data_IF_480727647947
#
_entry.id   IF_480727647947
#
_cell.length_a   1.000
_cell.length_b   1.000
_cell.length_c   1.000
_cell.angle_alpha   90.00
_cell.angle_beta   90.00
_cell.angle_gamma   90.00
#
_symmetry.space_group_name_H-M   'P 1'
#
loop_
_entity.id
_entity.type
_entity.pdbx_description
1 polymer ?
#
# COMPACT_ATOMS: atom_id res chain seq x y z
N UNK A 1 -6.02 -16.08 -32.86
CA UNK A 1 -5.86 -16.30 -31.54
C UNK A 1 -5.17 -16.08 -30.57
N UNK A 2 -5.11 -14.97 -30.48
CA UNK A 2 -3.58 -15.00 -29.03
C UNK A 2 -3.18 -15.84 -28.37
N UNK A 3 -3.02 -16.83 -28.52
CA UNK A 3 -2.42 -17.83 -27.21
C UNK A 3 -0.84 -17.75 -27.23
N UNK A 4 -0.30 -18.41 -26.27
CA UNK A 4 0.62 -18.90 -26.47
C UNK A 4 0.40 -20.32 -26.67
N UNK A 5 1.55 -20.59 -27.76
CA UNK A 5 1.75 -22.09 -28.70
C UNK A 5 2.60 -22.58 -27.77
N UNK A 6 3.25 -23.58 -26.85
CA UNK A 6 4.22 -24.00 -26.70
C UNK A 6 4.29 -25.86 -27.09
N UNK A 7 5.81 -25.99 -27.82
CA UNK A 7 5.91 -27.30 -28.52
C UNK A 7 6.23 -27.92 -27.13
N UNK A 8 6.10 -28.88 -26.63
CA UNK A 8 6.48 -29.83 -25.24
C UNK A 8 6.71 -30.91 -26.29
N UNK A 9 8.13 -31.87 -26.07
CA UNK A 9 8.27 -33.44 -26.37
C UNK A 9 7.36 -34.02 -25.25
N UNK A 10 6.69 -35.15 -25.71
CA UNK A 10 5.95 -35.86 -24.95
C UNK A 10 6.76 -36.89 -23.86
N UNK A 11 8.15 -37.32 -24.30
CA UNK A 11 8.72 -38.69 -24.09
C UNK A 11 10.47 -37.91 -23.99
N UNK A 12 11.20 -37.53 -22.91
CA UNK A 12 12.85 -37.83 -23.57
C UNK A 12 13.05 -38.49 -24.26
N UNK A 13 12.98 -39.26 -24.80
CA UNK A 13 13.26 -40.30 -26.09
C UNK A 13 12.16 -40.09 -27.21
N UNK A 14 11.13 -39.74 -26.98
CA UNK A 14 10.12 -39.86 -28.29
C UNK A 14 9.96 -38.79 -28.99
N UNK A 15 10.42 -38.91 -30.13
CA UNK A 15 10.67 -37.76 -31.52
C UNK A 15 8.93 -37.17 -31.54
N UNK A 16 8.45 -37.33 -31.30
CA UNK A 16 7.02 -36.27 -31.32
C UNK A 16 6.73 -35.33 -30.30
N UNK A 17 6.50 -34.05 -31.08
CA UNK A 17 6.18 -32.76 -30.46
C UNK A 17 5.00 -32.63 -30.13
N UNK A 18 4.10 -32.19 -28.82
CA UNK A 18 3.00 -31.88 -28.65
C UNK A 18 2.71 -30.69 -28.48
N UNK A 19 1.61 -29.83 -29.23
CA UNK A 19 1.30 -28.26 -29.00
C UNK A 19 0.18 -28.03 -27.93
N UNK A 20 0.99 -27.55 -27.38
CA UNK A 20 0.04 -27.23 -25.89
C UNK A 20 -0.41 -25.60 -26.05
N UNK A 21 -1.63 -25.28 -25.86
CA UNK A 21 -1.78 -23.72 -25.79
C UNK A 21 -2.11 -23.59 -24.40
N UNK A 22 -1.41 -22.45 -24.18
CA UNK A 22 -1.50 -21.80 -22.90
C UNK A 22 -2.22 -20.11 -22.84
N UNK A 23 -3.48 -19.60 -21.70
CA UNK A 23 -3.82 -18.51 -21.90
C UNK A 23 -2.44 -17.38 -21.62
N UNK A 24 -2.11 -16.41 -22.11
CA UNK A 24 -0.97 -15.47 -21.88
C UNK A 24 -1.66 -14.99 -20.34
N UNK A 25 -0.99 -15.43 -18.96
CA UNK A 25 -1.36 -14.97 -17.62
C UNK A 25 0.00 -13.73 -17.30
N UNK A 26 -0.47 -12.60 -17.04
CA UNK A 26 0.92 -12.06 -15.93
C UNK A 26 0.75 -12.01 -14.50
N UNK A 27 1.37 -12.72 -13.49
CA UNK A 27 0.95 -13.07 -12.54
C UNK A 27 2.37 -11.81 -12.16
N UNK A 28 1.52 -11.29 -10.67
CA UNK A 28 2.18 -10.60 -10.11
C UNK A 28 2.53 -10.31 -8.36
N UNK A 29 3.09 -10.86 -7.72
CA UNK A 29 3.09 -11.27 -5.86
C UNK A 29 3.81 -10.22 -5.34
N UNK A 30 3.43 -10.25 -3.99
CA UNK A 30 3.65 -9.06 -3.51
C UNK A 30 4.41 -10.14 -2.22
N UNK A 31 5.37 -10.05 -2.08
CA UNK A 31 5.95 -10.11 -0.90
C UNK A 31 6.94 -9.80 0.20
N UNK A 32 6.61 -9.82 1.53
CA UNK A 32 7.48 -8.68 2.26
C UNK A 32 8.61 -9.33 2.32
N UNK A 33 9.44 -8.41 2.69
CA UNK A 33 11.25 -7.99 2.73
C UNK A 33 11.98 -8.03 3.94
N UNK A 34 11.61 -9.28 4.91
CA UNK A 34 11.99 -9.05 6.16
C UNK A 34 13.68 -9.19 6.06
N UNK A 35 14.31 -8.56 7.05
CA UNK A 35 15.79 -9.01 7.56
C UNK A 35 16.12 -10.24 8.35
N UNK A 36 15.22 -10.86 9.29
CA UNK A 36 15.43 -11.39 10.02
C UNK A 36 14.60 -12.57 9.98
N UNK A 37 13.39 -12.42 9.28
CA UNK A 37 12.64 -13.31 9.13
C UNK A 37 12.47 -14.29 7.94
N UNK A 38 11.79 -15.51 7.38
CA UNK A 38 11.53 -15.74 6.10
C UNK A 38 10.84 -14.98 5.57
N UNK A 39 10.68 -14.61 4.17
CA UNK A 39 9.69 -13.38 3.82
C UNK A 39 8.08 -14.50 3.25
N UNK A 40 8.00 -13.44 4.13
CA UNK A 40 5.93 -13.70 3.77
C UNK A 40 5.32 -13.59 2.92
N UNK A 41 4.43 -14.12 2.04
CA UNK A 41 3.38 -13.53 1.07
C UNK A 41 2.49 -13.03 1.74
N UNK A 42 2.33 -12.25 0.83
CA UNK A 42 1.32 -10.75 1.17
C UNK A 42 -0.23 -10.75 0.33
N UNK A 43 -0.10 -11.17 -0.93
CA UNK A 43 -0.80 -11.46 -2.16
C UNK A 43 -0.43 -11.52 -3.14
N UNK A 44 -1.26 -11.86 -4.15
CA UNK A 44 -0.78 -12.19 -5.73
C UNK A 44 -2.05 -11.26 -6.67
N UNK A 45 -1.27 -10.86 -8.09
CA UNK A 45 -2.62 -11.11 -8.63
C UNK A 45 -2.37 -11.17 -10.31
N UNK A 46 -3.42 -12.04 -10.58
CA UNK A 46 -3.49 -12.48 -12.04
C UNK A 46 -4.20 -12.09 -12.99
N UNK A 47 -3.47 -11.35 -13.93
CA UNK A 47 -4.56 -10.86 -15.47
C UNK A 47 -3.42 -11.86 -16.23
N UNK A 48 -4.97 -11.90 -16.88
CA UNK A 48 -5.18 -12.68 -18.34
C UNK A 48 -5.08 -11.25 -19.56
N UNK A 49 -3.75 -11.29 -20.16
CA UNK A 49 -3.51 -10.20 -21.24
C UNK A 49 -4.78 -10.14 -22.23
N UNK A 50 -5.28 -11.46 -22.86
CA UNK A 50 -6.43 -11.65 -23.55
C UNK A 50 -7.57 -10.61 -22.89
N UNK A 51 -8.13 -11.01 -21.81
CA UNK A 51 -9.18 -10.19 -21.19
C UNK A 51 -8.67 -10.02 -19.72
N UNK A 52 -8.06 -8.75 -19.25
CA UNK A 52 -8.13 -8.08 -18.19
C UNK A 52 -8.66 -7.23 -17.89
N UNK A 53 -9.05 -6.91 -16.65
CA UNK A 53 -10.14 -6.00 -16.55
C UNK A 53 -9.14 -4.22 -16.77
N UNK A 54 -9.60 -4.00 -17.37
CA UNK A 54 -8.61 -2.22 -17.22
C UNK A 54 -8.55 -1.60 -15.62
N UNK A 55 -7.43 -0.99 -15.91
CA UNK A 55 -6.96 -0.62 -14.56
C UNK A 55 -7.61 0.83 -13.96
N UNK A 56 -7.65 1.20 -12.63
CA UNK A 56 -8.67 2.01 -12.28
C UNK A 56 -8.10 3.62 -12.31
N UNK A 57 -8.28 4.32 -12.72
CA UNK A 57 -7.73 5.94 -12.80
C UNK A 57 -7.15 6.19 -11.47
N UNK A 58 -7.99 5.94 -9.98
CA UNK A 58 -7.04 6.35 -9.20
C UNK A 58 -7.15 4.90 -8.09
N UNK A 59 -6.63 5.36 -6.83
CA UNK A 59 -6.32 4.39 -6.09
C UNK A 59 -7.55 3.72 -4.98
N UNK A 60 -8.68 5.14 -5.32
CA UNK A 60 -9.79 5.07 -4.44
C UNK A 60 -10.75 3.99 -5.12
N UNK A 61 -10.79 3.73 -6.13
CA UNK A 61 -11.81 2.78 -7.16
C UNK A 61 -11.75 1.34 -6.79
N UNK A 62 -12.02 0.62 -6.26
CA UNK A 62 -11.97 -0.24 -5.77
C UNK A 62 -12.83 -1.84 -6.73
N UNK A 63 -13.92 -1.03 -7.25
CA UNK A 63 -14.60 -2.53 -8.17
C UNK A 63 -14.05 -2.68 -9.59
N UNK A 64 -13.55 -3.52 -9.05
CA UNK A 64 -12.36 -4.75 -10.50
C UNK A 64 -13.74 -5.04 -11.73
N UNK A 65 -14.96 -5.15 -10.84
CA UNK A 65 -16.13 -6.21 -11.76
C UNK A 65 -16.68 -4.78 -12.53
N UNK A 66 -16.92 -3.99 -12.16
CA UNK A 66 -17.62 -2.76 -12.75
C UNK A 66 -16.62 -2.11 -14.19
N UNK A 67 -15.54 -2.61 -14.19
CA UNK A 67 -14.40 -1.98 -15.24
C UNK A 67 -14.93 -2.94 -16.47
N UNK A 68 -14.26 -1.72 -17.57
CA UNK A 68 -14.72 -2.72 -18.54
C UNK A 68 -12.79 -3.41 -18.86
N UNK A 69 -13.43 -4.66 -19.63
CA UNK A 69 -12.41 -5.28 -19.83
C UNK A 69 -11.60 -5.39 -21.34
N UNK A 70 -10.02 -5.28 -21.79
CA UNK A 70 -9.39 -4.89 -22.72
C UNK A 70 -8.65 -6.35 -22.58
N UNK A 71 -8.38 -6.42 -24.23
CA UNK A 71 -7.23 -6.91 -24.61
C UNK A 71 -6.37 -6.39 -25.05
N UNK A 72 -5.16 -6.47 -23.94
CA UNK A 72 -3.88 -5.53 -24.35
C UNK A 72 -2.88 -6.23 -25.58
N UNK A 73 -3.03 -7.36 -26.22
CA UNK A 73 -2.56 -7.46 -27.28
C UNK A 73 -2.96 -6.33 -28.81
N UNK A 74 -4.61 -6.32 -28.29
CA UNK A 74 -4.98 -5.03 -29.30
C UNK A 74 -4.59 -3.62 -28.91
N UNK A 75 -4.89 -3.32 -27.61
CA UNK A 75 -4.37 -1.82 -26.89
C UNK A 75 -3.02 -1.68 -26.89
N UNK A 76 -2.26 -2.61 -26.82
CA UNK A 76 -0.54 -2.52 -26.53
C UNK A 76 0.04 -1.96 -25.12
N UNK A 77 -0.95 -1.26 -24.56
CA UNK A 77 -0.53 -0.23 -23.30
C UNK A 77 -1.62 0.11 -22.80
N UNK A 78 -1.64 -0.29 -21.23
CA UNK A 78 -2.72 0.19 -20.42
C UNK A 78 -1.94 0.88 -18.99
N UNK A 79 -2.68 1.27 -18.37
CA UNK A 79 -2.26 2.47 -17.22
C UNK A 79 -3.23 2.40 -15.85
N UNK A 80 -2.98 1.98 -14.73
CA UNK A 80 -3.51 2.00 -13.85
C UNK A 80 -3.32 1.71 -12.83
N UNK A 81 -4.50 1.42 -11.46
CA UNK A 81 -4.47 0.39 -10.73
C UNK A 81 -4.89 -0.83 -10.59
N UNK A 82 -4.75 -1.87 -9.75
CA UNK A 82 -5.06 -2.91 -9.61
C UNK A 82 -4.93 -3.24 -8.39
N UNK A 83 -5.86 -4.02 -8.02
CA UNK A 83 -5.86 -4.36 -6.13
C UNK A 83 -5.13 -6.51 -6.00
N UNK A 84 -4.56 -6.11 -5.32
CA UNK A 84 -3.88 -7.49 -4.65
C UNK A 84 -4.55 -8.01 -3.97
N UNK A 85 -4.83 -9.95 -4.26
CA UNK A 85 -6.02 -10.33 -3.22
C UNK A 85 -5.08 -11.30 -2.70
N UNK A 86 -5.39 -11.47 -1.32
CA UNK A 86 -5.25 -13.01 -0.68
C UNK A 86 -6.15 -13.73 -0.04
N UNK A 87 -5.90 -14.82 -0.14
CA UNK A 87 -6.73 -16.06 0.23
C UNK A 87 -6.74 -16.36 1.04
N UNK A 88 -7.28 -15.85 2.36
CA UNK A 88 -7.07 -16.49 3.78
C UNK A 88 -8.44 -17.06 4.52
N UNK A 89 -8.17 -18.45 5.12
CA UNK A 89 -9.63 -18.57 5.59
C UNK A 89 -10.65 -18.62 4.39
N UNK A 90 -10.51 -19.59 3.37
CA UNK A 90 -11.32 -19.45 2.42
C UNK A 90 -12.27 -17.74 1.78
N UNK A 91 -11.91 -16.77 2.45
CA UNK A 91 -12.21 -15.67 2.27
C UNK A 91 -11.19 -14.73 1.25
N UNK A 92 -11.46 -14.35 -0.13
CA UNK A 92 -10.45 -13.69 -0.79
C UNK A 92 -10.53 -11.89 -0.15
N UNK A 93 -9.85 -11.64 0.14
CA UNK A 93 -9.57 -10.22 1.18
C UNK A 93 -8.62 -9.44 0.16
N UNK A 94 -8.60 -8.12 0.11
CA UNK A 94 -8.02 -7.06 -1.00
C UNK A 94 -6.45 -6.62 0.23
N UNK A 95 -5.85 -6.89 -0.26
CA UNK A 95 -4.32 -6.55 0.83
C UNK A 95 -3.63 -5.87 0.60
N UNK A 96 -3.74 -5.45 -0.89
CA UNK A 96 -2.64 -4.40 -1.55
C UNK A 96 -3.11 -3.80 -2.97
N UNK A 97 -2.70 -2.54 -3.26
CA UNK A 97 -2.87 -2.40 -4.86
C UNK A 97 -1.47 -1.38 -5.10
N UNK A 98 -1.34 -1.98 -6.60
CA UNK A 98 -0.26 -1.37 -7.65
C UNK A 98 -0.74 -0.52 -8.79
N UNK A 99 -0.21 0.00 -8.85
CA UNK A 99 -0.06 1.35 -9.51
C UNK A 99 0.42 0.80 -10.87
N UNK A 100 0.62 0.45 -12.09
CA UNK A 100 1.27 0.07 -13.17
C UNK A 100 1.28 1.08 -14.33
N UNK A 101 2.13 0.18 -15.33
CA UNK A 101 2.13 0.68 -16.70
C UNK A 101 2.50 -0.64 -17.13
N UNK A 102 1.42 -1.33 -18.02
CA UNK A 102 1.81 -2.70 -18.39
C UNK A 102 1.96 -2.47 -20.05
N UNK A 103 3.04 -2.66 -20.87
CA UNK A 103 2.76 -2.72 -22.50
C UNK A 103 3.57 -3.67 -23.06
N UNK A 104 3.26 -3.90 -24.20
CA UNK A 104 3.31 -5.28 -24.99
C UNK A 104 4.28 -4.43 -25.71
N UNK A 105 5.80 -5.42 -26.21
CA UNK A 105 7.12 -4.40 -26.58
C UNK A 105 7.41 -5.96 -27.69
N UNK A 106 7.58 -5.22 -28.94
CA UNK A 106 8.27 -6.53 -30.08
C UNK A 106 9.97 -6.64 -29.06
N UNK A 107 10.38 -8.06 -29.65
CA UNK A 107 11.71 -8.18 -29.35
C UNK A 107 12.64 -7.12 -29.44
N UNK A 108 13.22 -6.64 -30.42
CA UNK A 108 13.71 -5.89 -30.91
C UNK A 108 13.53 -4.37 -29.98
N UNK A 109 12.21 -3.62 -29.65
CA UNK A 109 12.62 -2.80 -28.53
C UNK A 109 12.60 -2.92 -27.19
N UNK A 110 12.35 -4.20 -26.65
CA UNK A 110 12.95 -4.82 -25.28
C UNK A 110 14.48 -5.09 -25.02
N UNK A 111 14.92 -5.00 -26.33
CA UNK A 111 16.07 -5.04 -26.35
C UNK A 111 17.22 -3.68 -25.88
N UNK A 112 16.77 -2.98 -26.96
CA UNK A 112 16.71 -1.39 -26.75
C UNK A 112 16.60 -0.83 -25.56
N UNK A 113 15.60 -1.06 -24.53
CA UNK A 113 14.81 -0.95 -23.55
C UNK A 113 15.26 -1.77 -22.25
N UNK A 114 15.96 -2.84 -21.79
CA UNK A 114 16.06 -3.45 -20.97
C UNK A 114 15.13 -3.35 -19.80
N UNK A 115 14.19 -3.86 -19.19
CA UNK A 115 13.70 -4.07 -17.85
C UNK A 115 13.63 -5.32 -17.02
N UNK A 116 13.77 -5.24 -16.22
CA UNK A 116 13.27 -6.06 -15.19
C UNK A 116 14.17 -8.16 -15.60
N UNK A 117 15.18 -7.57 -16.13
CA UNK A 117 16.14 -9.25 -16.53
C UNK A 117 16.68 -9.67 -15.31
N UNK A 118 16.38 -10.67 -15.48
CA UNK A 118 16.52 -11.98 -13.87
C UNK A 118 16.45 -11.16 -12.75
N UNK A 119 16.89 -10.84 -12.07
CA UNK A 119 16.94 -10.21 -10.49
C UNK A 119 16.68 -8.79 -10.35
N UNK A 120 16.87 -8.32 -11.57
CA UNK A 120 16.83 -6.36 -12.07
C UNK A 120 15.08 -5.71 -11.84
N UNK A 121 15.37 -4.90 -11.24
CA UNK A 121 13.88 -4.08 -11.02
C UNK A 121 13.18 -4.29 -12.26
N UNK A 122 11.64 -3.68 -12.11
CA UNK A 122 11.01 -3.28 -13.10
C UNK A 122 11.53 -2.06 -13.80
N UNK A 123 11.06 -1.49 -14.73
CA UNK A 123 11.21 0.01 -14.68
C UNK A 123 10.17 0.97 -13.86
N UNK A 124 11.20 1.63 -13.13
CA UNK A 124 10.72 2.79 -12.01
C UNK A 124 9.50 3.62 -12.40
N UNK A 125 8.22 3.85 -11.81
CA UNK A 125 7.43 4.70 -12.00
C UNK A 125 7.55 6.08 -11.92
N UNK A 126 7.43 7.41 -12.24
CA UNK A 126 7.96 8.35 -11.54
C UNK A 126 7.10 8.09 -10.19
N UNK A 127 8.20 8.65 -8.70
CA UNK A 127 7.95 8.66 -7.79
C UNK A 127 6.44 9.37 -7.46
N UNK A 128 5.70 9.02 -6.74
CA UNK A 128 4.55 9.24 -6.36
C UNK A 128 4.89 10.90 -5.47
N UNK A 129 4.19 12.12 -5.52
CA UNK A 129 4.17 13.37 -4.87
C UNK A 129 3.70 12.83 -3.80
N UNK A 130 4.02 12.44 -2.66
CA UNK A 130 3.97 12.05 -1.29
C UNK A 130 3.62 13.36 -0.63
N UNK A 131 2.99 13.84 0.48
CA UNK A 131 3.61 14.91 1.45
C UNK A 131 4.63 14.49 1.94
N UNK A 132 4.90 15.54 2.49
CA UNK A 132 6.26 15.45 3.64
C UNK A 132 5.64 15.17 5.09
N UNK A 133 4.94 14.44 4.83
CA UNK A 133 4.44 13.77 6.46
C UNK A 133 5.33 13.15 7.32
N UNK A 134 6.07 12.93 6.70
CA UNK A 134 7.49 11.82 7.43
C UNK A 134 8.15 12.04 9.04
N UNK A 135 7.92 13.22 9.24
CA UNK A 135 8.31 14.08 10.22
C UNK A 135 7.21 13.85 11.33
N UNK A 136 6.01 14.52 10.69
CA UNK A 136 4.80 14.64 11.60
C UNK A 136 4.52 13.29 12.07
N UNK A 137 4.57 12.16 11.46
CA UNK A 137 4.19 10.47 11.79
C UNK A 137 5.38 10.31 12.65
N UNK A 138 6.39 10.49 12.42
CA UNK A 138 7.41 9.99 13.28
C UNK A 138 7.63 10.90 15.08
N UNK A 139 7.14 12.10 14.91
CA UNK A 139 6.76 12.69 16.11
C UNK A 139 5.37 12.31 16.64
N UNK A 140 4.38 11.84 15.93
CA UNK A 140 3.24 11.89 16.44
C UNK A 140 2.58 10.80 16.51
N UNK A 141 3.24 9.29 15.90
CA UNK A 141 3.10 8.33 16.61
C UNK A 141 3.25 7.41 17.10
N UNK A 142 4.52 7.85 18.47
CA UNK A 142 4.53 7.13 19.93
C UNK A 142 3.90 7.89 20.68
N UNK A 143 3.29 9.09 20.33
CA UNK A 143 2.57 9.99 21.07
C UNK A 143 1.41 8.81 21.02
N UNK A 144 0.38 9.30 19.71
CA UNK A 144 -0.57 8.30 20.16
C UNK A 144 -0.63 6.61 20.61
N UNK A 145 0.49 5.92 20.33
CA UNK A 145 0.68 4.64 20.96
C UNK A 145 0.31 5.58 22.82
N UNK A 146 1.22 6.47 23.39
CA UNK A 146 1.07 6.37 24.72
C UNK A 146 -0.34 6.96 25.09
N UNK A 147 -0.74 7.64 24.15
CA UNK A 147 -2.11 8.39 24.36
C UNK A 147 -2.93 7.06 24.34
N UNK A 148 -3.05 6.06 23.62
CA UNK A 148 -4.09 5.24 23.33
C UNK A 148 -3.87 3.85 24.34
N UNK A 149 -2.82 3.56 25.17
CA UNK A 149 -2.29 2.99 26.13
C UNK A 149 -3.20 3.48 27.27
N UNK A 150 -2.57 4.95 27.90
CA UNK A 150 -3.08 5.41 28.76
C UNK A 150 -4.93 5.32 28.99
N UNK A 151 -5.61 6.04 27.90
CA UNK A 151 -6.98 6.06 27.44
C UNK A 151 -7.23 4.81 27.46
N UNK A 152 -7.03 3.50 27.01
CA UNK A 152 -7.88 2.36 26.42
C UNK A 152 -7.55 1.76 27.94
N UNK A 153 -6.80 1.38 28.55
CA UNK A 153 -6.18 0.68 30.04
C UNK A 153 -6.78 1.16 31.33
N UNK A 154 -7.00 2.44 31.23
CA UNK A 154 -7.07 3.26 32.58
C UNK A 154 -8.25 4.53 32.56
N UNK A 155 -9.51 4.57 31.76
CA UNK A 155 -10.19 5.75 31.76
C UNK A 155 -10.60 6.40 32.90
N UNK A 156 -10.89 5.77 33.50
CA UNK A 156 -11.51 6.90 34.94
C UNK A 156 -10.24 7.66 35.43
N UNK A 157 -8.94 6.62 35.91
CA UNK A 157 -7.82 7.10 36.73
C UNK A 157 -6.97 8.44 35.89
N UNK A 158 -7.47 8.37 34.66
CA UNK A 158 -6.66 9.57 33.53
C UNK A 158 -7.54 10.92 33.74
N UNK A 159 -8.70 10.83 34.20
CA UNK A 159 -9.85 11.53 34.09
C UNK A 159 -9.49 12.54 35.78
N UNK A 160 -9.21 11.80 36.45
CA UNK A 160 -9.17 12.00 37.60
C UNK A 160 -7.37 13.37 37.79
N UNK A 161 -6.17 12.27 37.18
CA UNK A 161 -5.07 13.13 37.13
C UNK A 161 -5.85 14.49 36.16
N UNK A 162 -6.32 14.38 34.89
CA UNK A 162 -6.23 15.66 34.64
C UNK A 162 -7.26 16.78 35.50
N UNK A 163 -7.89 16.43 36.50
CA UNK A 163 -9.46 16.93 36.76
C UNK A 163 -7.77 17.67 38.25
N UNK A 164 -6.74 16.71 38.83
CA UNK A 164 -6.18 17.46 39.89
C UNK A 164 -5.14 18.03 39.28
N UNK A 165 -4.47 17.74 37.90
CA UNK A 165 -3.60 19.02 37.17
C UNK A 165 -4.12 20.09 36.92
N UNK A 166 -5.84 20.29 36.49
CA UNK A 166 -6.29 21.59 36.39
C UNK A 166 -6.54 22.60 37.82
N UNK A 167 -6.78 21.42 39.06
CA UNK A 167 -6.85 22.01 40.23
C UNK A 167 -5.33 22.95 40.53
N UNK A 168 -4.71 21.98 40.66
CA UNK A 168 -3.19 22.38 40.86
C UNK A 168 -2.93 23.61 40.05
N UNK A 169 -2.90 23.60 38.57
CA UNK A 169 -3.43 24.72 37.98
C UNK A 169 -3.73 26.32 38.16
N UNK A 170 -5.12 25.99 38.71
CA UNK A 170 -5.87 27.02 39.12
C UNK A 170 -5.08 27.65 40.60
N UNK A 171 -4.41 26.99 41.51
CA UNK A 171 -4.39 27.54 42.22
C UNK A 171 -2.55 28.29 41.82
N UNK A 172 -2.09 27.45 41.03
CA UNK A 172 -0.78 28.64 40.84
C UNK A 172 -0.98 29.81 40.02
N UNK A 173 -2.06 29.96 39.20
CA UNK A 173 -3.15 31.17 38.62
C UNK A 173 -3.11 32.10 40.15
N UNK A 174 -3.83 31.59 40.52
CA UNK A 174 -4.20 32.24 41.97
C UNK A 174 -3.04 32.81 42.95
N UNK A 175 -1.95 32.41 42.65
CA UNK A 175 -0.42 32.86 43.50
C UNK A 175 -0.12 33.54 42.51
N UNK A 176 -0.05 33.94 41.05
CA UNK A 176 0.74 34.57 40.09
C UNK A 176 -0.70 36.08 40.08
N UNK A 177 -1.59 35.76 40.70
CA UNK A 177 -2.73 37.06 40.69
C UNK A 177 -2.63 37.98 41.49
N UNK A 178 -2.34 37.33 42.62
CA UNK A 178 -2.10 37.73 43.98
C UNK A 178 -1.55 39.19 44.00
N UNK A 179 -0.01 39.04 43.68
CA UNK A 179 0.69 40.46 44.17
C UNK A 179 0.10 41.39 42.66
N UNK A 180 -0.27 41.48 41.75
CA UNK A 180 -0.80 42.58 40.63
C UNK A 180 -2.07 42.97 40.83
N UNK A 181 -3.24 42.54 42.13
CA UNK A 181 -4.28 42.74 42.77
C UNK A 181 -4.39 43.73 43.87
N UNK A 182 -2.83 42.98 44.66
CA UNK A 182 -2.42 43.96 46.22
C UNK A 182 -1.62 45.18 45.50
N UNK A 183 -1.05 45.19 44.49
CA UNK A 183 0.01 46.35 44.33
C UNK A 183 -1.31 47.41 43.89
N UNK A 184 -2.24 46.91 42.87
CA UNK A 184 -3.53 48.00 42.54
C UNK A 184 -4.57 48.24 43.21
N UNK A 185 -5.08 47.56 44.93
CA UNK A 185 -5.02 48.31 45.74
C UNK A 185 -4.32 48.89 46.66
N UNK A 186 -3.13 48.60 46.78
CA UNK A 186 -2.52 49.92 47.44
C UNK A 186 -2.54 50.86 47.10
N UNK A 187 -2.05 51.02 45.37
CA UNK A 187 -1.44 52.29 45.23
C UNK A 187 -3.03 53.07 44.21
N UNK A 188 -3.99 52.84 44.47
CA UNK A 188 -5.35 53.56 44.13
C UNK A 188 -5.56 54.23 44.66
N UNK A 189 -5.15 54.47 46.30
CA UNK A 189 -5.72 55.20 46.96
C UNK A 189 -4.98 56.54 47.32
#
# INVERSE_FOLDING_TARGET
MENIIVYRKKNVFGLHYEEQQFSPKLNLEIWDNDQLSPDSYIGSLTLNLRNMTHGAKSSWMHNSSRMSRINLFKVKKTCGWWPFISTENNKNTIVGKVNADIQIMTKEEAEKLPAGFGRNGPQPLPVPKRPSTHYLRTVMDPFKYIFRSFFVANKTKFLIILLVFFVVLFFLMLIYAIPGNIIRIIFDK
#
